data_IF_056476191632
#
_entry.id   IF_056476191632
#
_cell.length_a   1.000
_cell.length_b   1.000
_cell.length_c   1.000
_cell.angle_alpha   90.00
_cell.angle_beta   90.00
_cell.angle_gamma   90.00
#
_symmetry.space_group_name_H-M   'P 1'
#
loop_
_entity.id
_entity.type
_entity.pdbx_description
1 polymer ?
#
# COMPACT_ATOMS: atom_id res chain seq x y z
N UNK A 1 -64.40 -23.43 -41.84
CA UNK A 1 -63.23 -23.01 -41.56
C UNK A 1 -62.42 -24.41 -40.98
N UNK A 2 -61.21 -24.46 -41.43
CA UNK A 2 -60.24 -25.68 -40.93
C UNK A 2 -59.76 -25.18 -40.06
N UNK A 3 -59.66 -25.59 -38.53
CA UNK A 3 -59.01 -25.01 -37.20
C UNK A 3 -57.37 -24.64 -37.56
N UNK A 4 -56.72 -25.88 -38.13
CA UNK A 4 -55.64 -26.52 -38.33
C UNK A 4 -54.78 -25.02 -39.06
N UNK A 5 -55.44 -24.67 -40.22
CA UNK A 5 -55.01 -23.71 -41.18
C UNK A 5 -55.22 -22.36 -40.57
N UNK A 6 -56.24 -22.27 -39.73
CA UNK A 6 -56.38 -21.09 -38.93
C UNK A 6 -55.30 -20.84 -37.57
N UNK A 7 -54.98 -22.05 -36.70
CA UNK A 7 -53.83 -21.93 -36.07
C UNK A 7 -52.23 -21.87 -36.57
N UNK A 8 -52.09 -22.38 -37.76
CA UNK A 8 -50.63 -21.91 -38.36
C UNK A 8 -50.67 -20.50 -39.14
N UNK A 9 -51.93 -19.85 -39.39
CA UNK A 9 -51.78 -18.69 -39.89
C UNK A 9 -51.60 -17.76 -38.29
N UNK A 10 -51.81 -17.97 -37.35
CA UNK A 10 -51.43 -17.62 -36.09
C UNK A 10 -50.10 -17.52 -35.69
N UNK A 11 -49.77 -18.80 -35.89
CA UNK A 11 -48.39 -18.72 -35.71
C UNK A 11 -47.25 -18.25 -36.26
N UNK A 12 -47.70 -17.94 -37.95
CA UNK A 12 -46.86 -17.35 -38.79
C UNK A 12 -46.70 -15.79 -38.79
N UNK A 13 -47.73 -15.32 -38.16
CA UNK A 13 -48.16 -14.26 -37.52
C UNK A 13 -47.38 -13.89 -36.65
N UNK A 14 -47.26 -14.38 -35.12
CA UNK A 14 -46.74 -14.02 -33.93
C UNK A 14 -45.03 -14.27 -34.12
N UNK A 15 -44.82 -15.37 -35.45
CA UNK A 15 -43.32 -15.08 -35.71
C UNK A 15 -42.62 -13.55 -36.50
N UNK A 16 -43.43 -13.64 -37.29
CA UNK A 16 -43.34 -12.36 -37.85
C UNK A 16 -42.95 -10.94 -37.02
N UNK A 17 -44.01 -11.06 -35.63
CA UNK A 17 -44.14 -9.96 -34.76
C UNK A 17 -42.88 -10.15 -33.54
N UNK A 18 -42.75 -11.60 -33.22
CA UNK A 18 -41.24 -11.53 -32.86
C UNK A 18 -39.88 -11.30 -33.45
N UNK A 19 -39.77 -11.19 -34.74
CA UNK A 19 -38.73 -10.60 -35.42
C UNK A 19 -39.11 -9.08 -35.73
N UNK A 20 -39.81 -8.71 -35.80
CA UNK A 20 -40.17 -7.23 -35.97
C UNK A 20 -39.25 -7.01 -34.41
N UNK A 21 -40.18 -7.33 -33.39
CA UNK A 21 -39.75 -6.83 -31.97
C UNK A 21 -38.24 -7.02 -31.62
N UNK A 22 -37.43 -7.40 -32.34
CA UNK A 22 -36.31 -8.36 -32.08
C UNK A 22 -35.50 -7.11 -32.88
N UNK A 23 -35.89 -6.91 -34.00
CA UNK A 23 -35.02 -5.92 -34.74
C UNK A 23 -35.51 -4.50 -34.17
N UNK A 24 -36.31 -4.52 -33.43
CA UNK A 24 -36.69 -3.12 -32.62
C UNK A 24 -35.80 -2.91 -31.65
N UNK A 25 -35.57 -3.85 -31.37
CA UNK A 25 -35.15 -3.94 -29.88
C UNK A 25 -33.70 -3.54 -30.16
N UNK A 26 -32.67 -4.25 -30.96
CA UNK A 26 -31.03 -4.14 -31.70
C UNK A 26 -31.21 -3.08 -31.92
N UNK A 27 -32.12 -2.44 -33.16
CA UNK A 27 -32.07 -1.41 -33.37
C UNK A 27 -31.78 0.29 -32.63
N UNK A 28 -32.61 0.21 -31.64
CA UNK A 28 -32.99 1.63 -30.91
C UNK A 28 -33.05 1.52 -29.49
N UNK A 29 -32.79 0.07 -29.09
CA UNK A 29 -32.60 -0.18 -27.59
C UNK A 29 -31.18 -0.37 -27.46
N UNK A 30 -30.37 0.93 -27.38
CA UNK A 30 -28.85 0.51 -26.86
C UNK A 30 -28.91 -0.16 -25.28
N UNK A 31 -28.27 -1.53 -25.48
CA UNK A 31 -28.76 -2.68 -24.28
C UNK A 31 -27.39 -2.42 -23.01
N UNK A 32 -26.09 -1.77 -24.22
CA UNK A 32 -24.93 -1.19 -23.19
C UNK A 32 -25.96 0.00 -22.01
N UNK A 33 -26.41 0.64 -22.01
CA UNK A 33 -27.52 1.66 -21.19
C UNK A 33 -27.75 1.26 -20.26
N UNK A 34 -28.11 -0.49 -20.03
CA UNK A 34 -28.91 -0.99 -18.95
C UNK A 34 -28.21 -1.85 -18.13
N UNK A 35 -27.02 -2.22 -18.33
CA UNK A 35 -25.53 -1.55 -17.11
C UNK A 35 -25.39 -0.58 -16.48
N UNK A 36 -26.47 0.29 -15.94
CA UNK A 36 -26.16 1.00 -15.48
C UNK A 36 -25.00 0.59 -13.95
N UNK A 37 -23.71 1.00 -14.27
CA UNK A 37 -22.47 0.98 -13.36
C UNK A 37 -22.76 1.86 -12.48
N UNK A 38 -23.31 1.37 -10.93
CA UNK A 38 -23.36 2.02 -10.43
C UNK A 38 -22.01 1.73 -9.17
N UNK A 39 -21.18 0.86 -9.76
CA UNK A 39 -20.22 0.45 -8.72
C UNK A 39 -19.56 2.06 -8.38
N UNK A 40 -19.44 2.73 -9.09
CA UNK A 40 -18.93 4.08 -8.68
C UNK A 40 -19.59 5.23 -7.54
N UNK A 41 -21.34 4.51 -7.25
CA UNK A 41 -22.05 5.15 -6.33
C UNK A 41 -21.17 5.02 -4.99
N UNK A 42 -21.38 6.39 -3.95
CA UNK A 42 -21.27 6.57 -2.89
C UNK A 42 -21.73 5.90 -1.40
N UNK A 43 -22.97 4.46 -2.43
CA UNK A 43 -23.77 3.66 -1.38
C UNK A 43 -22.94 2.22 -1.46
N UNK A 44 -22.57 1.91 -3.04
CA UNK A 44 -21.70 1.07 -3.38
C UNK A 44 -20.30 1.10 -3.11
N UNK A 45 -19.35 2.14 -2.75
CA UNK A 45 -18.45 2.23 -2.63
C UNK A 45 -18.48 1.69 -0.89
N UNK A 46 -18.83 2.39 -0.16
CA UNK A 46 -19.22 1.73 1.13
C UNK A 46 -18.61 -0.15 1.04
N UNK A 47 -19.08 -0.90 -0.02
CA UNK A 47 -19.09 -2.32 -0.22
C UNK A 47 -17.45 -2.87 -0.50
N UNK A 48 -16.80 -1.99 -1.01
CA UNK A 48 -15.77 -1.90 -1.79
C UNK A 48 -14.39 -2.20 -0.50
N UNK A 49 -13.94 -3.39 -0.75
CA UNK A 49 -12.58 -3.21 0.56
C UNK A 49 -11.43 -2.34 0.36
N UNK A 50 -11.19 -1.50 0.72
CA UNK A 50 -9.52 -0.94 0.54
C UNK A 50 -8.96 -1.77 0.69
N UNK A 51 -7.74 -1.18 -0.50
CA UNK A 51 -6.73 -1.77 -0.58
C UNK A 51 -5.87 -1.59 0.81
N UNK A 52 -5.09 -2.66 0.72
CA UNK A 52 -4.14 -3.02 1.90
C UNK A 52 -3.36 -2.13 2.07
N UNK A 53 -2.69 -1.19 3.62
CA UNK A 53 -2.21 -0.21 3.31
C UNK A 53 -0.18 -0.89 3.09
N UNK A 54 0.65 0.00 2.80
CA UNK A 54 2.20 -0.34 2.61
C UNK A 54 2.82 -0.50 4.17
N UNK A 55 3.23 -1.51 4.04
CA UNK A 55 3.81 -1.66 5.34
C UNK A 55 5.53 -1.25 5.27
N UNK A 56 5.96 -0.18 6.24
CA UNK A 56 7.38 0.04 6.11
C UNK A 56 8.06 -0.26 7.06
N UNK A 57 8.92 -1.33 7.04
CA UNK A 57 9.57 -1.29 7.92
C UNK A 57 10.61 -0.51 8.08
N UNK A 58 11.04 -0.12 9.13
CA UNK A 58 12.20 1.21 9.65
C UNK A 58 13.30 -0.25 10.23
N UNK A 59 13.67 -0.77 11.02
CA UNK A 59 14.68 -1.57 11.07
C UNK A 59 14.85 -2.62 10.23
N UNK A 60 16.49 -2.55 9.49
CA UNK A 60 17.03 -3.56 8.82
C UNK A 60 17.43 -4.89 9.52
N UNK A 61 17.35 -6.41 8.82
CA UNK A 61 17.98 -7.17 9.46
C UNK A 61 19.56 -7.43 9.52
N UNK A 62 20.08 -6.24 9.09
CA UNK A 62 21.37 -6.81 8.57
C UNK A 62 22.42 -5.84 9.86
N UNK A 63 22.97 -6.63 10.77
CA UNK A 63 24.17 -6.25 11.86
C UNK A 63 25.17 -5.30 11.03
N UNK A 64 25.79 -4.44 11.70
CA UNK A 64 26.72 -3.34 11.02
C UNK A 64 28.13 -4.42 10.96
N UNK A 65 28.51 -5.34 11.07
CA UNK A 65 29.49 -6.25 11.08
C UNK A 65 29.22 -7.03 9.79
N UNK A 66 28.42 -7.46 9.65
CA UNK A 66 28.20 -7.91 8.33
C UNK A 66 27.68 -7.33 6.96
N UNK A 67 27.57 -6.18 7.06
CA UNK A 67 27.67 -5.02 6.55
C UNK A 67 29.34 -4.60 5.80
N UNK A 68 29.79 -4.03 6.76
CA UNK A 68 31.75 -4.23 6.46
C UNK A 68 31.68 -5.41 6.08
N UNK A 69 31.60 -6.47 6.10
CA UNK A 69 32.36 -7.98 5.73
C UNK A 69 31.77 -7.93 4.26
N UNK A 70 30.40 -7.16 3.81
CA UNK A 70 29.68 -7.22 2.57
C UNK A 70 30.58 -5.89 1.82
N UNK A 71 30.67 -5.10 2.01
CA UNK A 71 31.46 -3.72 1.53
C UNK A 71 32.51 -4.31 0.73
N UNK A 72 33.85 -5.14 1.94
CA UNK A 72 34.66 -5.15 1.98
C UNK A 72 34.81 -6.41 0.60
N UNK A 73 33.76 -7.56 0.51
CA UNK A 73 33.88 -8.67 -0.46
C UNK A 73 33.14 -8.00 -1.43
N UNK A 74 32.34 -7.51 -1.61
CA UNK A 74 31.81 -6.84 -3.12
C UNK A 74 31.98 -5.93 -3.82
N UNK A 75 33.31 -4.89 -3.33
CA UNK A 75 33.64 -3.42 -3.56
C UNK A 75 35.04 -3.28 -3.43
N UNK A 76 35.61 -4.30 -2.49
CA UNK A 76 37.07 -3.99 -2.41
C UNK A 76 36.85 -2.98 -1.26
N UNK A 77 36.27 -2.50 -0.22
CA UNK A 77 36.16 -1.42 0.05
C UNK A 77 36.22 -1.40 1.63
N UNK A 78 37.29 -1.76 2.65
CA UNK A 78 37.08 -1.26 3.67
C UNK A 78 36.84 -0.14 4.29
N UNK A 79 35.77 0.07 4.91
CA UNK A 79 35.14 1.15 5.63
C UNK A 79 35.57 1.20 7.13
N UNK A 80 36.43 2.03 6.60
CA UNK A 80 37.01 2.81 8.09
C UNK A 80 36.13 3.93 9.34
N UNK A 81 36.18 3.62 10.56
CA UNK A 81 35.60 4.24 11.55
C UNK A 81 35.76 5.89 10.58
N UNK A 82 34.79 7.06 10.92
CA UNK A 82 34.80 8.44 10.57
C UNK A 82 36.12 9.03 11.13
N UNK A 83 36.86 9.31 10.71
CA UNK A 83 38.26 10.41 10.72
C UNK A 83 37.49 11.90 11.24
N UNK A 84 37.72 12.62 12.33
CA UNK A 84 37.00 13.39 13.24
C UNK A 84 38.39 14.29 12.91
N UNK A 85 37.86 15.54 12.86
CA UNK A 85 38.58 16.51 12.89
C UNK A 85 38.64 17.14 14.05
N UNK A 86 38.03 16.91 15.02
CA UNK A 86 36.79 17.82 16.30
C UNK A 86 36.70 16.53 17.44
N UNK A 87 36.49 16.99 18.52
CA UNK A 87 36.27 15.91 19.39
C UNK A 87 34.79 15.29 19.65
N UNK A 88 34.41 14.50 19.90
CA UNK A 88 33.27 13.56 19.35
C UNK A 88 32.09 14.56 20.73
N UNK A 89 31.10 14.83 20.23
CA UNK A 89 29.96 15.12 20.80
C UNK A 89 28.16 14.44 21.34
N UNK A 90 29.03 13.05 20.03
CA UNK A 90 27.72 12.02 20.23
C UNK A 90 28.37 10.79 21.54
N UNK A 91 27.20 10.58 22.37
CA UNK A 91 27.37 9.83 23.27
C UNK A 91 27.87 8.50 22.99
N UNK A 92 28.87 7.30 23.75
CA UNK A 92 29.40 6.46 23.62
C UNK A 92 28.90 5.41 23.27
N UNK A 93 27.35 5.49 24.30
CA UNK A 93 26.11 4.66 23.93
C UNK A 93 25.48 4.45 22.93
N UNK A 94 25.58 5.43 21.72
CA UNK A 94 24.65 6.25 21.01
C UNK A 94 25.07 4.81 19.84
N UNK A 95 23.95 4.43 19.21
CA UNK A 95 24.02 3.35 18.13
C UNK A 95 23.27 3.36 16.98
N UNK A 96 23.50 3.16 15.39
CA UNK A 96 22.52 3.62 14.71
C UNK A 96 21.31 2.82 15.07
N UNK A 97 20.21 2.93 14.75
CA UNK A 97 19.25 2.32 15.09
C UNK A 97 18.50 1.32 13.97
N UNK A 98 19.38 1.63 12.85
CA UNK A 98 18.99 0.49 11.73
C UNK A 98 19.95 -0.53 11.89
N UNK A 99 20.83 -0.27 11.81
CA UNK A 99 21.95 -1.81 11.78
C UNK A 99 23.01 -1.68 12.69
N UNK A 100 22.84 -1.28 14.08
CA UNK A 100 23.42 -1.43 14.81
C UNK A 100 24.77 -1.13 15.44
N UNK A 101 25.38 -0.41 13.90
CA UNK A 101 26.70 0.48 14.24
C UNK A 101 27.04 1.28 15.59
N UNK A 102 28.26 1.45 15.88
CA UNK A 102 28.65 2.44 17.30
C UNK A 102 28.93 3.60 17.27
N UNK A 103 28.72 4.53 17.75
CA UNK A 103 29.48 5.90 17.74
C UNK A 103 30.40 6.09 16.59
N UNK A 104 32.11 5.57 16.86
CA UNK A 104 32.81 5.39 16.11
C UNK A 104 32.37 5.32 14.47
N UNK A 105 31.22 5.06 14.25
CA UNK A 105 30.59 5.05 12.49
C UNK A 105 29.62 6.07 12.31
N UNK A 106 29.60 7.13 13.46
CA UNK A 106 28.44 8.06 13.67
C UNK A 106 28.80 9.16 13.64
N UNK A 107 28.62 9.82 12.36
CA UNK A 107 28.42 11.60 12.42
C UNK A 107 27.36 12.29 12.59
N UNK A 108 27.42 13.50 13.00
CA UNK A 108 26.70 14.88 13.05
C UNK A 108 26.46 15.05 11.41
N UNK A 109 25.07 15.09 10.97
CA UNK A 109 25.00 15.22 9.29
C UNK A 109 24.43 16.94 9.85
N UNK A 110 23.61 17.37 10.23
CA UNK A 110 23.31 18.81 10.48
C UNK A 110 23.82 20.04 11.39
N UNK A 111 25.07 19.22 12.09
CA UNK A 111 25.58 20.46 13.26
C UNK A 111 24.53 20.63 14.52
N UNK A 112 24.36 21.81 14.33
CA UNK A 112 23.03 22.24 15.70
C UNK A 112 21.93 21.94 15.59
N UNK A 113 21.29 21.07 14.63
CA UNK A 113 19.99 20.62 14.31
C UNK A 113 20.06 19.01 14.75
N UNK A 114 21.04 18.92 15.32
CA UNK A 114 20.96 17.11 16.35
C UNK A 114 21.44 15.94 15.47
N UNK A 115 20.87 15.96 14.01
CA UNK A 115 20.48 14.97 13.23
C UNK A 115 22.38 14.29 13.26
N UNK A 116 22.07 13.05 13.62
CA UNK A 116 23.17 12.19 13.10
C UNK A 116 23.03 11.18 11.87
N UNK A 117 24.15 10.78 10.96
CA UNK A 117 23.91 9.91 9.85
C UNK A 117 25.03 8.61 10.04
N UNK A 118 24.62 7.62 9.63
CA UNK A 118 25.61 6.49 10.04
C UNK A 118 26.28 6.09 8.67
N UNK A 119 27.49 6.06 8.77
CA UNK A 119 28.42 6.01 7.56
C UNK A 119 28.26 4.34 7.04
N UNK A 120 28.04 3.25 7.71
CA UNK A 120 27.83 2.07 7.61
C UNK A 120 26.09 1.74 6.82
N UNK A 121 25.31 2.07 7.13
CA UNK A 121 23.77 1.95 6.36
C UNK A 121 23.77 3.30 5.90
N UNK A 122 24.09 4.51 5.69
CA UNK A 122 23.41 5.75 5.20
C UNK A 122 22.10 6.01 5.96
N UNK A 123 21.69 5.49 7.45
CA UNK A 123 20.62 5.99 7.58
C UNK A 123 20.63 7.55 8.21
N UNK A 124 19.92 7.97 8.53
CA UNK A 124 20.06 9.39 8.93
C UNK A 124 18.64 9.29 10.28
N UNK A 125 19.11 9.74 11.60
CA UNK A 125 18.51 9.56 12.60
C UNK A 125 18.52 11.17 13.66
N UNK A 126 17.88 11.17 14.42
CA UNK A 126 17.88 12.05 15.53
C UNK A 126 17.75 10.93 16.85
N UNK A 127 18.48 10.96 18.18
CA UNK A 127 18.40 10.31 19.62
C UNK A 127 17.26 10.91 19.61
N UNK A 128 17.20 12.17 20.14
CA UNK A 128 15.28 12.75 20.43
C UNK A 128 14.27 12.25 19.95
N UNK A 129 14.47 12.54 18.48
CA UNK A 129 13.04 12.10 17.55
C UNK A 129 13.32 10.98 16.58
N UNK A 130 13.39 9.72 16.77
CA UNK A 130 13.78 8.71 15.92
C UNK A 130 12.13 7.72 16.10
N UNK A 131 12.01 7.72 14.07
CA UNK A 131 11.39 7.05 13.38
C UNK A 131 11.57 5.63 13.96
N UNK A 132 12.70 4.86 13.93
CA UNK A 132 13.05 3.59 14.53
C UNK A 132 12.51 3.56 15.96
N UNK A 133 11.91 4.13 16.57
CA UNK A 133 11.20 4.04 17.71
C UNK A 133 9.44 2.89 17.45
N UNK A 134 9.32 3.08 16.36
CA UNK A 134 8.06 2.06 15.78
C UNK A 134 8.77 1.13 14.80
N UNK A 135 8.58 -0.27 15.03
CA UNK A 135 9.24 -1.43 14.19
C UNK A 135 8.49 -0.91 12.76
N UNK A 136 7.40 -0.33 12.23
CA UNK A 136 7.05 -0.41 11.13
C UNK A 136 5.91 0.75 11.32
N UNK A 137 5.91 1.60 9.92
CA UNK A 137 4.72 2.36 9.68
C UNK A 137 3.81 2.08 8.40
N UNK A 138 2.43 2.30 8.63
CA UNK A 138 1.53 2.20 7.77
C UNK A 138 1.45 2.88 6.79
N UNK A 139 1.61 2.91 5.33
CA UNK A 139 0.94 3.98 4.58
C UNK A 139 0.23 3.90 3.50
N UNK A 140 -0.91 5.14 3.29
CA UNK A 140 -1.59 4.85 2.25
C UNK A 140 -1.73 4.21 0.70
N UNK A 141 -1.97 2.77 0.07
CA UNK A 141 -1.69 2.63 -1.26
C UNK A 141 -1.70 3.59 -1.80
N UNK A 142 -1.76 4.49 -1.88
CA UNK A 142 -2.29 5.52 -2.97
C UNK A 142 -1.49 6.94 -3.14
N UNK A 143 -1.69 7.67 -2.08
CA UNK A 143 -1.02 8.81 -1.55
C UNK A 143 0.61 8.46 -0.65
N UNK A 144 0.70 7.56 -0.48
CA UNK A 144 1.85 7.19 0.34
C UNK A 144 2.24 7.91 1.46
N UNK A 145 1.01 8.46 1.88
CA UNK A 145 1.18 9.49 3.64
C UNK A 145 1.08 8.55 4.44
N UNK A 146 1.58 9.07 5.99
CA UNK A 146 1.26 7.82 7.15
C UNK A 146 0.37 7.71 7.82
N UNK A 147 -0.47 6.44 7.84
CA UNK A 147 -1.83 6.11 8.42
C UNK A 147 -1.61 6.54 9.53
N UNK A 148 -2.66 7.82 10.06
CA UNK A 148 -2.76 7.33 11.44
C UNK A 148 -4.07 7.09 12.05
N UNK A 149 -4.31 6.45 13.26
CA UNK A 149 -5.25 6.10 13.97
C UNK A 149 -5.99 7.11 14.50
N UNK A 150 -7.23 7.41 13.73
CA UNK A 150 -8.84 7.88 13.53
C UNK A 150 -10.08 7.52 14.52
N UNK A 151 -10.36 6.40 14.69
CA UNK A 151 -11.56 5.89 15.32
C UNK A 151 -10.93 4.26 15.72
N UNK A 152 -11.65 3.31 16.93
CA UNK A 152 -11.78 2.09 17.21
C UNK A 152 -13.11 1.73 16.25
N UNK A 153 -13.15 1.08 15.68
CA UNK A 153 -14.36 0.37 15.14
C UNK A 153 -14.65 -0.56 16.58
N UNK A 154 -15.24 -0.13 17.74
CA UNK A 154 -16.26 -1.01 18.70
C UNK A 154 -17.13 -2.20 17.96
N UNK A 155 -16.92 -3.47 17.20
CA UNK A 155 -17.51 -4.02 16.44
C UNK A 155 -19.10 -4.57 17.14
N UNK A 156 -20.06 -4.44 16.73
CA UNK A 156 -21.28 -4.53 17.03
C UNK A 156 -21.26 -5.96 16.85
N UNK A 157 -20.77 -6.91 18.24
CA UNK A 157 -20.36 -8.34 17.43
C UNK A 157 -22.13 -8.58 17.20
N UNK A 158 -22.67 -9.37 16.29
CA UNK A 158 -23.74 -10.07 16.12
C UNK A 158 -23.60 -11.60 16.68
N UNK A 159 -24.46 -12.09 17.27
CA UNK A 159 -24.73 -13.26 17.87
C UNK A 159 -24.71 -13.84 16.64
N UNK A 160 -23.75 -14.82 16.98
CA UNK A 160 -23.80 -16.04 15.84
C UNK A 160 -25.22 -16.48 16.33
N UNK A 161 -26.00 -16.72 15.27
CA UNK A 161 -27.36 -17.45 15.53
C UNK A 161 -27.01 -18.97 15.20
N UNK A 162 -27.25 -19.82 16.47
CA UNK A 162 -27.03 -21.30 16.11
C UNK A 162 -28.09 -21.54 15.17
#
# INVERSE_FOLDING_TARGET
MNIILYLLQIIQYLYQQNIFLIKFICRYIHLKQWAFDDSHSPEYQKFKTDDLPKVICHKQDWDWNDLLKYYAKRYNKVLKPVARRKECDISEDCHCPSCNAPMPYLYRNNGKKGQILCKVCQTAFSPEENRFHKQYTLKCPHCSHALVHKKDRTGSQRPLRN
#
